data_IF_248354860432
#
_entry.id   IF_248354860432
#
_cell.length_a   1.000
_cell.length_b   1.000
_cell.length_c   1.000
_cell.angle_alpha   90.00
_cell.angle_beta   90.00
_cell.angle_gamma   90.00
#
_symmetry.space_group_name_H-M   'P 1'
#
loop_
_entity.id
_entity.type
_entity.pdbx_description
1 polymer ?
#
# COMPACT_ATOMS: atom_id res chain seq x y z
N UNK A 1 9.97 41.53 -35.87
CA UNK A 1 8.52 41.20 -35.61
C UNK A 1 9.31 39.61 -34.76
N UNK A 2 9.32 39.57 -33.46
CA UNK A 2 9.36 38.22 -32.21
C UNK A 2 8.50 37.62 -31.72
N UNK A 3 8.11 36.39 -32.84
CA UNK A 3 7.27 35.34 -32.02
C UNK A 3 7.24 34.90 -31.05
N UNK A 4 5.86 34.97 -30.52
CA UNK A 4 5.83 34.47 -29.02
C UNK A 4 5.72 33.31 -28.72
N UNK A 5 7.14 32.74 -28.16
CA UNK A 5 7.22 31.50 -27.50
C UNK A 5 5.75 30.54 -26.96
N UNK A 6 5.98 29.42 -27.40
CA UNK A 6 4.54 28.51 -27.31
C UNK A 6 5.29 27.76 -25.57
N UNK A 7 4.62 28.26 -24.88
CA UNK A 7 3.95 28.21 -23.12
C UNK A 7 4.24 26.88 -23.11
N UNK A 8 4.35 25.17 -23.42
CA UNK A 8 4.24 24.36 -23.29
C UNK A 8 3.54 24.33 -22.28
N UNK A 9 2.24 24.35 -21.86
CA UNK A 9 0.95 24.22 -20.68
C UNK A 9 0.84 22.48 -20.43
N UNK A 10 2.05 21.55 -19.54
CA UNK A 10 2.14 20.91 -18.83
C UNK A 10 0.49 20.06 -18.65
N UNK A 11 -0.28 19.26 -19.23
CA UNK A 11 -1.60 19.29 -19.44
C UNK A 11 -1.19 18.09 -18.17
N UNK A 12 -1.99 18.86 -17.04
CA UNK A 12 -1.92 18.09 -15.70
C UNK A 12 -2.84 16.99 -15.64
N UNK A 13 -2.12 15.64 -16.00
CA UNK A 13 -3.32 14.78 -16.10
C UNK A 13 -4.06 14.96 -14.47
N UNK A 14 -5.42 15.24 -14.55
CA UNK A 14 -6.41 14.86 -14.00
C UNK A 14 -6.18 13.23 -12.94
N UNK A 15 -5.90 13.82 -11.70
CA UNK A 15 -6.13 12.85 -10.54
C UNK A 15 -6.94 11.99 -10.26
N UNK A 16 -6.97 10.98 -10.62
CA UNK A 16 -8.00 9.28 -10.35
C UNK A 16 -8.98 10.27 -8.88
N UNK A 17 -9.99 9.96 -8.70
CA UNK A 17 -10.50 10.04 -7.58
C UNK A 17 -11.31 8.73 -7.43
N UNK A 18 -11.74 8.01 -5.75
CA UNK A 18 -11.86 7.31 -5.60
C UNK A 18 -12.86 7.02 -4.57
N UNK A 19 -13.65 6.13 -4.42
CA UNK A 19 -14.70 5.94 -3.16
C UNK A 19 -14.67 4.70 -2.26
N UNK A 20 -14.26 3.98 -1.20
CA UNK A 20 -14.73 3.83 -0.50
C UNK A 20 -16.42 2.61 -0.66
N UNK A 21 -15.80 1.09 -0.66
CA UNK A 21 -16.53 0.18 -0.90
C UNK A 21 -17.92 0.39 0.29
N UNK A 22 -19.07 0.10 -0.11
CA UNK A 22 -20.13 -0.01 1.05
C UNK A 22 -19.60 -1.30 1.88
N UNK A 23 -19.94 -1.03 3.46
CA UNK A 23 -20.14 -2.27 3.98
C UNK A 23 -21.42 -3.53 3.53
N UNK A 24 -20.47 -4.11 3.81
CA UNK A 24 -21.69 -5.62 3.22
C UNK A 24 -21.63 -6.98 4.16
N UNK A 25 -21.09 -6.40 5.75
CA UNK A 25 -21.39 -7.29 6.52
C UNK A 25 -20.22 -7.84 6.70
N UNK A 26 -18.80 -8.00 5.94
CA UNK A 26 -17.68 -8.70 6.37
C UNK A 26 -16.68 -7.71 6.45
N UNK A 27 -16.18 -8.46 7.35
CA UNK A 27 -14.87 -7.45 7.72
C UNK A 27 -14.16 -7.83 6.99
N UNK A 28 -13.05 -6.37 6.61
CA UNK A 28 -11.60 -6.42 5.79
C UNK A 28 -10.95 -7.06 6.62
N UNK A 29 -10.68 -6.75 7.71
CA UNK A 29 -9.30 -7.07 9.16
C UNK A 29 -9.62 -8.24 9.31
N UNK A 30 -10.73 -8.45 9.53
CA UNK A 30 -10.75 -10.03 10.18
C UNK A 30 -11.21 -11.44 9.53
N UNK A 31 -12.25 -11.22 8.13
CA UNK A 31 -13.14 -12.12 7.83
C UNK A 31 -12.42 -12.36 6.24
N UNK A 32 -11.19 -11.60 6.21
CA UNK A 32 -10.61 -11.85 5.02
C UNK A 32 -9.33 -12.85 5.57
N UNK A 33 -9.33 -13.92 4.60
CA UNK A 33 -8.10 -14.77 5.09
C UNK A 33 -7.22 -14.65 4.71
N UNK A 34 -6.11 -14.39 5.22
CA UNK A 34 -4.30 -13.52 5.41
C UNK A 34 -3.60 -14.84 4.34
N UNK A 35 -3.90 -16.05 4.79
CA UNK A 35 -3.20 -17.24 4.13
C UNK A 35 -3.75 -17.42 2.60
N UNK A 36 -3.37 -17.78 1.67
CA UNK A 36 -3.95 -18.28 0.53
C UNK A 36 -4.04 -19.78 0.28
N UNK A 37 -4.96 -20.90 0.59
CA UNK A 37 -5.03 -21.59 1.16
C UNK A 37 -5.63 -22.81 -0.69
N UNK A 38 -5.42 -23.90 -0.77
CA UNK A 38 -5.93 -24.76 -2.00
C UNK A 38 -7.19 -24.83 -1.48
N UNK A 39 -7.38 -25.70 -2.78
CA UNK A 39 -9.22 -26.34 -2.37
C UNK A 39 -9.02 -27.67 -0.86
N UNK A 40 -8.18 -28.24 -1.39
CA UNK A 40 -7.34 -28.93 -0.35
C UNK A 40 -6.89 -28.90 1.27
N UNK A 41 -6.79 -27.03 1.59
CA UNK A 41 -6.90 -26.42 2.92
C UNK A 41 -5.47 -26.53 2.57
N UNK A 42 -4.09 -26.93 2.02
CA UNK A 42 -2.93 -26.70 1.65
C UNK A 42 -1.81 -25.17 1.39
N UNK A 43 -1.35 -24.80 1.99
CA UNK A 43 -0.40 -23.87 1.74
C UNK A 43 -0.15 -22.95 0.26
N UNK A 44 -0.66 -22.41 -0.50
CA UNK A 44 0.15 -22.02 -1.44
C UNK A 44 1.52 -20.98 -1.69
N UNK A 45 2.02 -20.77 -0.37
CA UNK A 45 2.92 -19.88 -0.02
C UNK A 45 2.63 -18.56 -0.59
N UNK A 46 1.20 -17.97 -0.88
CA UNK A 46 0.53 -16.79 -1.35
C UNK A 46 -0.11 -16.10 -0.13
N UNK A 47 -0.05 -14.58 -0.01
CA UNK A 47 -0.72 -13.86 0.90
C UNK A 47 -1.78 -13.56 0.27
N UNK A 48 -2.92 -12.80 1.29
CA UNK A 48 -3.40 -11.48 0.90
C UNK A 48 -4.17 -10.31 0.85
N UNK A 49 -3.41 -9.29 0.66
CA UNK A 49 -3.62 -7.85 1.22
C UNK A 49 -4.50 -7.37 0.46
N UNK A 50 -5.76 -6.52 1.55
CA UNK A 50 -6.81 -5.23 1.41
C UNK A 50 -6.36 -4.16 0.98
N UNK A 51 -6.58 -3.66 -0.56
CA UNK A 51 -6.14 -2.30 -0.82
C UNK A 51 -6.45 -1.25 -0.64
N UNK A 52 -5.99 -0.50 -0.11
CA UNK A 52 -6.41 1.16 0.41
C UNK A 52 -6.00 1.86 -0.38
N UNK A 53 -5.04 2.41 -0.88
CA UNK A 53 -4.88 3.62 -1.94
C UNK A 53 -4.44 2.63 -3.16
N UNK A 54 -5.09 3.45 -4.40
CA UNK A 54 -4.85 2.71 -5.44
C UNK A 54 -3.71 3.68 -5.71
N UNK A 55 -2.65 2.97 -7.00
CA UNK A 55 -1.49 3.55 -7.62
C UNK A 55 -2.53 4.90 -8.48
N UNK A 56 -1.88 6.01 -8.17
CA UNK A 56 -2.34 7.07 -8.69
C UNK A 56 -2.73 8.73 -7.92
N UNK A 57 -3.53 7.79 -6.35
CA UNK A 57 -4.16 8.28 -5.80
C UNK A 57 -3.55 9.51 -5.16
N UNK A 58 -4.34 10.27 -4.56
CA UNK A 58 -4.19 11.51 -3.92
C UNK A 58 -4.82 11.42 -2.47
N UNK A 59 -5.76 10.49 -2.52
CA UNK A 59 -7.18 9.84 -1.01
C UNK A 59 -6.02 8.89 -0.41
N UNK A 60 -6.18 9.17 0.94
CA UNK A 60 -5.62 8.16 2.11
C UNK A 60 -7.09 7.20 2.44
N UNK A 61 -7.23 6.42 2.20
CA UNK A 61 -8.29 5.52 2.82
C UNK A 61 -7.70 4.29 3.88
N UNK A 62 -8.39 4.15 4.74
CA UNK A 62 -7.72 3.34 5.71
C UNK A 62 -9.22 2.43 6.02
N UNK A 63 -8.72 0.98 6.49
CA UNK A 63 -9.64 0.01 7.51
C UNK A 63 -9.14 0.89 8.77
N UNK A 64 -10.50 1.02 9.08
CA UNK A 64 -10.90 1.62 10.87
C UNK A 64 -11.01 0.30 11.81
N UNK A 65 -9.64 0.47 12.66
CA UNK A 65 -9.77 -0.94 13.48
C UNK A 65 -10.94 -0.76 14.44
N UNK A 66 -11.31 0.57 15.03
CA UNK A 66 -11.93 0.81 15.46
C UNK A 66 -13.66 0.67 15.38
N UNK A 67 -14.32 0.98 14.11
CA UNK A 67 -15.36 1.45 13.67
C UNK A 67 -16.08 -0.15 13.42
N UNK A 68 -17.48 -0.49 13.75
CA UNK A 68 -18.26 -1.90 13.62
C UNK A 68 -17.87 -2.30 12.61
N UNK A 69 -17.27 -3.54 12.16
CA UNK A 69 -17.17 -4.64 10.99
C UNK A 69 -16.06 -3.73 9.82
N UNK A 70 -14.92 -2.84 10.90
CA UNK A 70 -13.71 -2.54 10.05
C UNK A 70 -14.32 -2.05 8.67
N UNK A 71 -14.94 -0.68 8.71
CA UNK A 71 -15.32 -0.12 7.28
C UNK A 71 -13.94 0.43 6.80
N UNK A 72 -13.85 0.35 5.58
CA UNK A 72 -12.47 1.33 5.10
C UNK A 72 -13.10 2.39 4.82
N UNK A 73 -12.26 3.81 5.21
CA UNK A 73 -13.51 5.40 5.23
C UNK A 73 -11.88 6.17 4.67
N UNK A 74 -12.45 7.27 4.18
CA UNK A 74 -10.79 8.28 3.42
C UNK A 74 -10.52 8.91 5.16
N UNK A 75 -9.88 8.72 5.13
CA UNK A 75 -8.95 10.08 5.96
C UNK A 75 -9.05 11.25 5.33
N UNK A 76 -9.97 12.00 6.20
CA UNK A 76 -9.62 13.72 5.49
C UNK A 76 -7.90 14.30 5.51
N UNK A 77 -7.55 13.91 6.89
CA UNK A 77 -6.65 14.54 7.20
C UNK A 77 -5.40 14.36 6.35
N UNK A 78 -5.25 13.02 5.89
CA UNK A 78 -4.38 12.35 5.24
C UNK A 78 -4.71 12.61 3.90
N UNK A 79 -5.51 12.63 3.28
CA UNK A 79 -6.13 12.80 1.76
C UNK A 79 -5.60 14.12 1.81
N UNK A 80 -6.05 15.28 2.53
CA UNK A 80 -5.32 17.07 2.47
C UNK A 80 -3.87 16.86 2.54
N UNK A 81 -2.99 16.11 3.60
CA UNK A 81 -1.47 15.82 3.65
C UNK A 81 -1.47 15.50 2.11
N UNK A 82 -1.79 14.06 1.46
CA UNK A 82 -1.56 14.10 0.17
C UNK A 82 -1.84 15.03 -0.97
N UNK A 83 -2.74 15.59 -0.51
CA UNK A 83 -3.10 16.53 -2.07
C UNK A 83 -2.13 17.66 -1.76
N UNK A 84 -1.82 18.06 -0.42
CA UNK A 84 -0.67 18.94 -0.36
C UNK A 84 0.52 18.37 -1.12
N UNK A 85 0.98 17.92 -0.84
CA UNK A 85 2.41 16.88 -1.53
C UNK A 85 2.22 17.06 -2.55
N UNK A 86 1.40 16.84 -3.23
CA UNK A 86 0.79 16.92 -4.82
C UNK A 86 1.64 15.86 -5.51
N UNK A 87 2.19 14.96 -4.86
CA UNK A 87 2.56 13.70 -5.92
C UNK A 87 2.04 12.59 -5.19
N UNK A 88 1.28 11.59 -6.54
CA UNK A 88 0.54 10.57 -6.51
C UNK A 88 1.64 9.41 -5.72
N UNK A 89 0.68 9.04 -5.33
CA UNK A 89 1.67 7.42 -4.65
C UNK A 89 1.51 6.79 -6.08
N UNK A 90 3.08 6.21 -6.35
CA UNK A 90 3.39 4.95 -7.23
C UNK A 90 3.27 3.76 -7.41
N UNK A 91 2.69 3.00 -5.90
CA UNK A 91 2.53 2.28 -5.87
C UNK A 91 1.28 2.00 -5.67
N UNK A 92 0.44 0.65 -5.23
CA UNK A 92 -0.57 0.17 -4.53
C UNK A 92 0.10 0.28 -2.75
N UNK A 93 -1.44 0.94 -2.16
CA UNK A 93 -0.74 0.69 -0.59
C UNK A 93 -2.01 -0.25 0.18
N UNK A 94 -1.58 -0.90 0.91
CA UNK A 94 -2.87 -1.56 1.75
C UNK A 94 -2.43 -2.33 3.38
N UNK A 95 -3.11 -2.95 3.80
CA UNK A 95 -2.69 -3.90 4.94
C UNK A 95 -3.15 -5.05 5.16
N UNK A 96 -2.36 -6.13 5.35
CA UNK A 96 -2.84 -7.58 5.86
C UNK A 96 -3.29 -7.84 6.65
N UNK A 97 -4.86 -8.04 6.29
CA UNK A 97 -5.96 -8.66 6.99
C UNK A 97 -5.14 -9.69 8.29
N UNK A 98 -6.20 -10.21 9.08
CA UNK A 98 -5.79 -10.62 10.29
C UNK A 98 -4.40 -10.24 11.08
N UNK A 99 -3.93 -9.53 11.02
CA UNK A 99 -2.65 -8.70 11.41
C UNK A 99 -2.55 -7.58 12.15
N UNK A 100 -1.70 -7.23 13.39
CA UNK A 100 -1.95 -6.27 14.39
C UNK A 100 -0.34 -5.84 14.54
N UNK A 101 -0.51 -4.99 14.92
CA UNK A 101 1.12 -4.13 15.22
C UNK A 101 1.08 -3.73 16.63
N UNK A 102 1.03 -4.85 17.90
CA UNK A 102 0.63 -4.11 19.10
C UNK A 102 1.93 -3.30 19.56
N UNK A 103 0.97 -2.50 19.98
CA UNK A 103 1.47 -1.19 20.92
C UNK A 103 2.20 -1.79 22.23
N UNK A 104 2.00 -2.98 22.79
CA UNK A 104 2.67 -2.94 24.48
C UNK A 104 3.88 -3.88 23.62
N UNK A 105 3.21 -4.15 22.55
CA UNK A 105 5.21 -5.08 22.28
C UNK A 105 6.21 -4.38 21.83
N UNK A 106 7.26 -4.57 22.43
CA UNK A 106 8.86 -3.97 22.08
C UNK A 106 9.14 -5.06 20.46
N UNK A 107 9.68 -4.21 19.25
CA UNK A 107 9.95 -4.78 18.16
C UNK A 107 11.60 -5.30 18.45
N UNK A 108 11.96 -6.45 18.86
CA UNK A 108 13.52 -6.60 18.73
C UNK A 108 14.54 -6.22 18.11
N UNK A 109 14.24 -5.53 17.09
CA UNK A 109 15.50 -5.08 16.41
C UNK A 109 15.63 -3.55 16.36
N UNK A 110 14.53 -3.22 17.20
CA UNK A 110 14.65 -1.43 16.80
C UNK A 110 14.58 -0.65 18.32
N UNK A 111 13.40 -1.97 19.28
CA UNK A 111 13.13 -1.32 20.53
C UNK A 111 12.26 -0.09 20.44
N UNK A 112 11.45 -0.41 19.02
CA UNK A 112 10.13 0.21 19.39
C UNK A 112 8.67 -0.58 19.43
N UNK A 113 7.74 -0.08 20.09
CA UNK A 113 6.36 -0.37 20.14
C UNK A 113 5.55 -0.21 19.05
N UNK A 114 4.43 -1.50 18.51
CA UNK A 114 4.06 -0.84 17.51
C UNK A 114 2.89 0.30 17.30
N UNK A 115 2.36 0.13 16.14
CA UNK A 115 1.36 1.75 15.66
C UNK A 115 -0.31 1.58 15.85
N UNK A 116 -0.79 0.25 16.50
CA UNK A 116 -1.82 -0.49 16.84
C UNK A 116 -2.45 -0.39 15.14
N UNK A 117 -2.11 -0.53 14.42
CA UNK A 117 -2.71 -0.90 13.33
C UNK A 117 -2.38 -2.45 12.56
N UNK A 118 -3.27 -2.44 11.03
CA UNK A 118 -2.82 -3.76 11.00
C UNK A 118 -1.20 -3.75 9.80
N UNK A 119 -0.90 -4.83 9.96
CA UNK A 119 0.45 -4.49 8.98
C UNK A 119 0.60 -4.45 7.53
N UNK A 120 1.35 -3.15 7.22
CA UNK A 120 0.99 -2.02 6.02
C UNK A 120 2.14 -3.46 4.59
N UNK A 121 1.36 -3.04 3.76
CA UNK A 121 1.88 -3.98 2.35
C UNK A 121 2.02 -2.62 1.26
N UNK A 122 3.26 -2.60 0.22
CA UNK A 122 3.18 -2.14 -0.26
C UNK A 122 3.51 -2.68 -1.50
N UNK A 123 2.98 -2.80 -2.86
CA UNK A 123 2.25 -3.47 -3.75
C UNK A 123 3.24 -3.13 -4.96
N UNK A 124 4.75 -3.33 -5.25
CA UNK A 124 5.94 -2.63 -6.14
C UNK A 124 4.74 -3.04 -7.59
N UNK A 125 3.96 -3.96 -7.76
CA UNK A 125 3.30 -4.02 -9.25
C UNK A 125 3.05 -2.44 -9.78
N UNK A 126 2.85 -2.51 -11.39
CA UNK A 126 2.19 -1.80 -11.45
C UNK A 126 0.60 -1.47 -12.31
N UNK A 127 -0.15 -2.30 -11.74
CA UNK A 127 -1.40 -2.83 -12.32
C UNK A 127 -2.30 -2.21 -11.02
N UNK A 128 -3.50 -1.37 -11.62
CA UNK A 128 -4.31 -0.66 -10.69
C UNK A 128 -4.63 -1.92 -9.90
N UNK A 129 -4.98 -1.43 -8.40
CA UNK A 129 -6.35 -2.19 -7.12
C UNK A 129 -6.96 -1.01 -7.02
N UNK A 130 -8.16 -1.42 -6.94
CA UNK A 130 -9.29 -0.72 -6.04
C UNK A 130 -9.60 -0.44 -4.62
N UNK A 131 -10.15 0.60 -4.05
CA UNK A 131 -10.00 0.81 -2.90
C UNK A 131 -10.94 -0.81 -1.99
N UNK A 132 -10.45 -1.43 -0.95
CA UNK A 132 -11.13 -2.22 -0.31
C UNK A 132 -11.12 -3.82 -1.34
N UNK A 133 -10.29 -3.42 -2.82
CA UNK A 133 -10.00 -4.80 -3.36
C UNK A 133 -9.10 -6.09 -2.73
N UNK A 134 -8.87 -7.07 -2.20
CA UNK A 134 -8.37 -7.91 -2.12
C UNK A 134 -7.50 -8.45 -2.77
N UNK A 135 -6.68 -8.39 -2.95
CA UNK A 135 -5.37 -8.64 -3.79
C UNK A 135 -4.11 -9.96 -2.97
N UNK A 136 -3.93 -10.97 -3.87
CA UNK A 136 -3.31 -11.96 -3.96
C UNK A 136 -1.99 -11.69 -4.25
N UNK A 137 -0.97 -11.78 -3.17
CA UNK A 137 0.42 -11.44 -3.49
C UNK A 137 1.26 -12.24 -2.70
N UNK A 138 2.59 -12.13 -3.56
CA UNK A 138 3.74 -12.91 -2.87
C UNK A 138 4.68 -11.45 -2.09
N UNK A 139 5.22 -11.76 -1.03
CA UNK A 139 5.57 -10.69 0.28
C UNK A 139 7.08 -11.45 -0.09
N UNK A 140 7.78 -10.49 -0.43
CA UNK A 140 9.70 -10.55 -1.41
C UNK A 140 10.59 -9.71 -0.05
N UNK A 141 10.31 -8.83 1.07
CA UNK A 141 10.53 -8.04 2.27
C UNK A 141 10.09 -7.58 2.62
N UNK A 142 10.77 -6.40 3.76
CA UNK A 142 10.09 -5.26 4.75
C UNK A 142 10.88 -4.30 4.87
N UNK A 143 10.89 -3.27 5.20
CA UNK A 143 11.10 -1.90 5.32
C UNK A 143 10.67 -1.14 6.96
N UNK A 144 11.09 -1.28 7.89
CA UNK A 144 10.57 -0.66 9.23
C UNK A 144 11.10 0.68 8.97
N UNK A 145 9.79 1.66 9.28
CA UNK A 145 9.76 3.27 9.26
C UNK A 145 9.92 3.08 11.17
N UNK A 146 10.67 4.24 11.30
CA UNK A 146 10.15 4.30 12.89
C UNK A 146 9.73 5.91 12.67
N UNK A 147 8.68 5.86 12.89
CA UNK A 147 7.46 6.86 12.63
C UNK A 147 7.03 7.41 14.36
N UNK A 148 7.40 8.35 14.77
CA UNK A 148 6.60 9.29 16.06
C UNK A 148 7.14 8.42 16.61
N UNK A 149 8.20 7.55 17.33
CA UNK A 149 8.67 6.10 17.73
C UNK A 149 8.18 5.32 17.96
N UNK A 150 7.18 4.58 17.18
CA UNK A 150 6.52 3.56 17.07
C UNK A 150 7.31 2.85 15.59
N UNK A 151 6.97 1.62 15.96
CA UNK A 151 7.73 1.05 14.31
C UNK A 151 6.54 0.51 13.80
N UNK A 152 7.09 1.57 12.13
CA UNK A 152 5.45 0.97 11.16
C UNK A 152 6.31 -0.11 10.19
N UNK A 153 5.79 -1.07 10.82
CA UNK A 153 6.58 -1.86 9.16
C UNK A 153 6.02 -1.61 7.76
N UNK A 154 6.38 -2.39 7.10
CA UNK A 154 5.92 -2.17 5.66
C UNK A 154 6.17 -3.36 4.43
N UNK A 155 5.84 -4.11 4.56
CA UNK A 155 5.70 -4.93 3.78
C UNK A 155 5.77 -4.69 2.02
N UNK A 156 7.17 -5.10 1.54
CA UNK A 156 7.42 -5.39 0.36
C UNK A 156 6.56 -6.78 -0.51
N UNK A 157 5.53 -5.99 -1.21
CA UNK A 157 4.86 -7.49 -2.46
C UNK A 157 4.47 -7.38 -3.31
N UNK A 158 4.41 -8.52 -4.37
CA UNK A 158 3.91 -8.19 -5.48
C UNK A 158 2.70 -8.86 -5.79
N UNK A 159 1.85 -8.23 -6.32
CA UNK A 159 0.63 -8.79 -7.03
C UNK A 159 1.03 -10.22 -8.01
N UNK A 160 0.34 -11.13 -7.56
CA UNK A 160 0.82 -12.59 -8.38
C UNK A 160 0.08 -12.60 -9.74
N UNK A 161 -1.25 -11.77 -9.46
CA UNK A 161 -2.28 -12.10 -10.99
C UNK A 161 -2.25 -10.71 -11.98
N UNK A 162 -0.86 -9.25 -11.05
CA UNK A 162 -0.80 -8.45 -12.08
C UNK A 162 -0.09 -9.08 -13.33
N UNK A 163 -0.71 -8.36 -14.89
CA UNK A 163 0.20 -7.99 -15.81
C UNK A 163 1.80 -7.81 -15.97
N UNK A 164 2.49 -8.66 -16.67
CA UNK A 164 3.76 -8.51 -16.61
C UNK A 164 5.08 -9.06 -15.71
N UNK A 165 6.24 -9.24 -15.94
CA UNK A 165 6.98 -10.26 -15.61
C UNK A 165 7.72 -9.59 -14.00
N UNK A 166 6.44 -8.67 -12.83
CA UNK A 166 6.72 -8.57 -11.59
C UNK A 166 5.92 -9.24 -10.96
N UNK A 167 4.98 -9.58 -11.09
CA UNK A 167 4.11 -11.02 -10.52
C UNK A 167 5.32 -12.21 -10.42
N UNK A 168 5.95 -12.23 -11.27
CA UNK A 168 6.95 -13.59 -10.76
C UNK A 168 8.20 -13.45 -10.47
N UNK A 169 8.29 -11.97 -9.63
CA UNK A 169 9.52 -12.16 -8.83
C UNK A 169 9.29 -13.27 -7.42
N UNK A 170 9.97 -13.36 -7.04
CA UNK A 170 10.33 -14.17 -5.71
C UNK A 170 11.17 -13.05 -4.73
N UNK A 171 11.68 -12.80 -5.10
CA UNK A 171 12.87 -11.62 -4.28
C UNK A 171 12.90 -9.90 -4.74
N UNK A 172 13.07 -9.43 -4.14
CA UNK A 172 13.97 -7.74 -4.17
C UNK A 172 14.70 -7.98 -5.36
N UNK A 173 15.40 -8.83 -5.36
CA UNK A 173 16.78 -8.66 -6.21
C UNK A 173 16.17 -9.36 -7.48
N UNK A 174 15.34 -10.08 -7.77
CA UNK A 174 14.22 -10.23 -8.84
C UNK A 174 13.75 -9.08 -9.41
N UNK A 175 12.88 -8.23 -8.58
CA UNK A 175 12.48 -6.73 -8.72
C UNK A 175 13.40 -5.78 -9.15
N UNK A 176 14.81 -5.77 -8.78
CA UNK A 176 15.34 -4.95 -9.07
C UNK A 176 15.92 -5.26 -10.78
N UNK A 177 15.75 -6.66 -11.11
CA UNK A 177 16.47 -6.93 -12.42
C UNK A 177 15.22 -6.72 -13.57
N UNK A 178 14.17 -6.76 -13.39
CA UNK A 178 12.85 -6.35 -14.06
C UNK A 178 12.86 -4.96 -14.18
N UNK A 179 12.63 -4.81 -13.02
CA UNK A 179 12.64 -3.13 -13.03
C UNK A 179 13.42 -2.28 -12.12
N UNK A 180 14.83 -1.93 -12.74
CA UNK A 180 15.72 -1.21 -11.94
C UNK A 180 14.90 0.38 -11.40
N UNK A 181 15.66 0.07 -10.14
CA UNK A 181 15.28 1.56 -9.21
C UNK A 181 13.64 1.65 -9.02
N UNK A 182 12.58 0.63 -9.08
CA UNK A 182 11.60 0.01 -8.62
C UNK A 182 11.22 0.34 -6.94
N UNK A 183 12.43 -0.08 -6.11
CA UNK A 183 12.22 -0.49 -4.53
C UNK A 183 12.32 0.45 -4.27
N UNK A 184 13.56 1.52 -5.15
CA UNK A 184 14.30 2.62 -4.60
C UNK A 184 12.75 3.76 -4.62
N UNK A 185 12.39 4.08 -5.93
CA UNK A 185 10.94 4.81 -6.49
C UNK A 185 9.83 4.74 -5.57
N UNK A 186 9.80 3.81 -4.67
CA UNK A 186 8.49 3.42 -3.80
C UNK A 186 8.85 4.11 -2.06
N UNK A 187 10.18 3.57 -1.79
CA UNK A 187 10.89 3.69 -0.66
C UNK A 187 11.26 5.53 -0.93
N UNK A 188 11.78 6.39 -1.45
CA UNK A 188 12.11 7.34 -1.59
C UNK A 188 10.67 8.36 -1.40
N UNK A 189 9.52 7.85 -2.05
CA UNK A 189 8.05 8.64 -1.91
C UNK A 189 7.81 8.32 -0.71
N UNK A 190 8.30 7.47 -0.37
CA UNK A 190 7.56 7.67 1.51
C UNK A 190 8.36 8.26 2.25
N UNK A 191 9.34 8.40 2.04
CA UNK A 191 10.65 9.43 2.93
C UNK A 191 10.66 10.77 2.65
N UNK A 192 10.24 10.73 1.18
CA UNK A 192 9.54 12.66 1.28
C UNK A 192 8.46 12.89 1.29
N UNK A 193 7.20 12.20 1.07
CA UNK A 193 5.62 12.34 1.97
C UNK A 193 5.98 12.41 3.57
N UNK A 194 6.83 11.79 4.16
CA UNK A 194 6.84 11.97 5.25
C UNK A 194 7.64 13.44 5.95
N UNK A 195 8.75 13.99 5.09
CA UNK A 195 9.13 15.51 5.53
C UNK A 195 8.32 16.33 5.13
N UNK A 196 7.33 15.87 3.81
CA UNK A 196 6.43 17.17 3.54
C UNK A 196 5.45 18.23 4.11
#
# INVERSE_FOLDING_TARGET
AAAPSATQQRETAEVPRYTAPPHEGVSLWHDVELFEKTWMDDDTGLLRYVNEMPMGSLQKFEVMPHLPGNAIEEDPKGSSRLAAFGVPVPFNYGCFPQTYRDPDALCKLHGAPGDDDPLDVLDLSRSLAGVGEVVRCRALGAVCLIDEGQADWKILAVNVDAPGPLAQCSSIGDVEKVAPGRVQECLQWIDDFKQS
#
